data_IF_342864025553
#
_entry.id   IF_342864025553
#
_cell.length_a   1.000
_cell.length_b   1.000
_cell.length_c   1.000
_cell.angle_alpha   90.00
_cell.angle_beta   90.00
_cell.angle_gamma   90.00
#
_symmetry.space_group_name_H-M   'P 1'
#
loop_
_entity.id
_entity.type
_entity.pdbx_description
1 polymer ?
#
# COMPACT_ATOMS: atom_id res chain seq x y z
N UNK A 1 8.07 -7.96 10.09
CA UNK A 1 7.05 -7.74 8.73
C UNK A 1 7.86 -6.81 7.83
N UNK A 2 7.85 -7.48 6.91
CA UNK A 2 8.69 -7.06 5.37
C UNK A 2 7.51 -5.83 5.47
N UNK A 3 7.89 -4.79 4.36
CA UNK A 3 7.28 -3.78 4.31
C UNK A 3 6.18 -3.81 3.11
N UNK A 4 6.65 -4.55 1.82
CA UNK A 4 5.59 -5.75 1.52
C UNK A 4 4.13 -5.68 2.22
N UNK A 5 4.43 -6.56 3.25
CA UNK A 5 3.28 -7.34 3.86
C UNK A 5 2.40 -6.08 5.08
N UNK A 6 3.19 -4.86 5.42
CA UNK A 6 2.65 -3.81 5.76
C UNK A 6 1.60 -3.24 5.30
N UNK A 7 2.13 -2.96 4.14
CA UNK A 7 1.41 -2.41 2.83
C UNK A 7 -0.18 -2.97 2.69
N UNK A 8 0.56 -4.52 2.71
CA UNK A 8 -1.00 -5.10 2.16
C UNK A 8 -2.29 -5.31 3.52
N UNK A 9 -1.37 -5.38 4.69
CA UNK A 9 -2.11 -5.46 6.15
C UNK A 9 -2.90 -3.95 6.26
N UNK A 10 -2.61 -3.08 5.66
CA UNK A 10 -3.06 -1.72 5.72
C UNK A 10 -4.24 -1.10 4.66
N UNK A 11 -4.00 -1.98 3.00
CA UNK A 11 -4.57 -1.64 2.70
C UNK A 11 -5.97 -2.99 2.51
N UNK A 12 -5.74 -3.88 3.11
CA UNK A 12 -6.83 -5.04 3.80
C UNK A 12 -7.70 -4.11 5.08
N UNK A 13 -7.10 -3.91 5.92
CA UNK A 13 -7.65 -2.82 7.01
C UNK A 13 -8.48 -1.27 6.09
N UNK A 14 -7.97 -0.79 5.24
CA UNK A 14 -8.96 -0.24 4.48
C UNK A 14 -9.93 -0.54 4.12
N UNK A 15 -10.13 -1.39 2.91
CA UNK A 15 -11.09 -2.50 2.40
C UNK A 15 -11.76 -3.11 3.21
N UNK A 16 -11.33 -3.22 4.45
CA UNK A 16 -12.73 -3.57 5.89
C UNK A 16 -13.52 -2.44 6.19
N UNK A 17 -12.34 -1.12 6.34
CA UNK A 17 -12.88 0.23 6.95
C UNK A 17 -14.18 0.92 6.07
N UNK A 18 -14.13 0.60 4.55
CA UNK A 18 -14.91 0.99 3.28
C UNK A 18 -15.95 0.01 3.40
N UNK A 19 -15.56 -1.72 3.30
CA UNK A 19 -16.81 -2.27 3.35
C UNK A 19 -18.07 -2.39 4.71
N UNK A 20 -17.44 -2.04 5.99
CA UNK A 20 -18.03 -1.77 6.88
C UNK A 20 -18.71 -0.38 7.14
N UNK A 21 -18.42 0.12 6.49
CA UNK A 21 -19.32 1.69 6.51
C UNK A 21 -18.61 2.38 7.42
N UNK A 22 -17.54 2.56 7.99
CA UNK A 22 -17.10 3.12 8.49
C UNK A 22 -16.92 4.79 8.37
N UNK A 23 -16.99 5.81 9.34
CA UNK A 23 -16.71 6.81 8.71
C UNK A 23 -15.94 7.51 8.13
N UNK A 24 -16.05 8.46 7.86
CA UNK A 24 -14.63 9.31 6.81
C UNK A 24 -13.83 9.60 7.19
N UNK A 25 -13.26 10.12 8.37
CA UNK A 25 -12.29 10.73 9.53
C UNK A 25 -11.62 8.98 9.46
N UNK A 26 -12.28 8.53 10.03
CA UNK A 26 -11.25 6.62 10.19
C UNK A 26 -11.14 6.27 8.85
N UNK A 27 -11.82 6.14 8.31
CA UNK A 27 -11.41 6.05 6.66
C UNK A 27 -10.00 6.66 6.13
N UNK A 28 -10.02 7.84 6.18
CA UNK A 28 -9.04 9.11 5.82
C UNK A 28 -7.77 8.77 6.69
N UNK A 29 -7.88 8.19 7.93
CA UNK A 29 -6.46 8.17 8.77
C UNK A 29 -6.09 6.51 8.51
N UNK A 30 -6.71 5.47 7.89
CA UNK A 30 -6.06 3.99 7.54
C UNK A 30 -5.17 4.55 5.82
N UNK A 31 -6.45 5.33 5.22
CA UNK A 31 -5.74 5.62 4.34
C UNK A 31 -4.38 6.28 4.20
N UNK A 32 -3.96 7.29 5.16
CA UNK A 32 -2.36 8.11 4.91
C UNK A 32 -1.98 7.16 5.69
N UNK A 33 -2.54 5.94 6.41
CA UNK A 33 -1.40 5.18 6.61
C UNK A 33 -0.87 4.23 6.06
N UNK A 34 -1.78 3.37 4.78
CA UNK A 34 -1.37 2.92 3.71
C UNK A 34 -0.31 3.95 2.79
N UNK A 35 -0.37 4.85 2.68
CA UNK A 35 0.23 5.59 1.51
C UNK A 35 1.80 6.31 2.51
N UNK A 36 1.72 6.10 3.90
CA UNK A 36 3.33 6.14 4.51
C UNK A 36 3.72 5.02 4.14
N UNK A 37 3.21 3.92 4.26
CA UNK A 37 4.38 2.63 3.83
C UNK A 37 4.10 2.87 2.30
N UNK A 38 3.34 2.84 1.46
CA UNK A 38 3.95 2.82 0.26
C UNK A 38 5.21 4.03 -0.25
N UNK A 39 5.23 5.13 0.62
CA UNK A 39 6.20 6.19 0.81
C UNK A 39 7.34 5.61 1.23
N UNK A 40 7.97 5.02 2.59
CA UNK A 40 8.51 3.90 2.85
C UNK A 40 9.06 3.32 2.11
N UNK A 41 8.31 2.27 1.19
CA UNK A 41 8.60 1.64 -0.13
C UNK A 41 9.25 2.13 -1.17
N UNK A 42 8.73 3.12 -1.29
CA UNK A 42 9.76 3.85 -2.75
C UNK A 42 11.14 4.16 -1.81
N UNK A 43 11.27 4.96 -0.95
CA UNK A 43 12.28 5.64 -0.19
C UNK A 43 13.50 4.32 -0.36
N UNK A 44 12.94 3.10 0.49
CA UNK A 44 13.53 1.95 0.58
C UNK A 44 14.34 1.72 -0.84
N UNK A 45 13.22 1.34 -1.72
CA UNK A 45 13.52 0.86 -3.03
C UNK A 45 14.98 1.98 -3.89
N UNK A 46 13.99 3.19 -3.75
CA UNK A 46 14.74 4.38 -4.49
C UNK A 46 15.98 4.82 -3.85
N UNK A 47 15.97 5.08 -2.31
CA UNK A 47 17.02 5.47 -1.50
C UNK A 47 18.45 4.41 -1.80
N UNK A 48 17.71 3.04 -2.34
CA UNK A 48 18.90 1.87 -2.70
C UNK A 48 19.39 2.15 -3.91
N UNK A 49 19.96 3.39 -4.41
CA UNK A 49 20.46 3.73 -5.74
C UNK A 49 21.74 2.80 -5.43
N UNK A 50 22.08 2.11 -4.20
CA UNK A 50 23.55 1.45 -4.08
C UNK A 50 23.27 -0.05 -3.80
N UNK A 51 22.16 -0.57 -3.95
CA UNK A 51 22.31 -1.95 -3.95
C UNK A 51 20.96 -2.92 -4.23
N UNK A 52 19.95 -3.57 -4.45
CA UNK A 52 19.14 -4.14 -4.22
C UNK A 52 17.78 -4.33 -3.51
N UNK A 53 16.74 -4.04 -4.65
CA UNK A 53 15.04 -4.15 -4.54
C UNK A 53 15.14 -5.25 -5.57
N UNK A 54 15.24 -6.10 -5.50
CA UNK A 54 14.64 -7.39 -6.33
C UNK A 54 13.03 -7.29 -6.19
N UNK A 55 12.70 -6.60 -6.80
CA UNK A 55 11.12 -6.53 -6.97
C UNK A 55 11.14 -7.29 -8.17
N UNK A 56 10.07 -8.51 -8.37
CA UNK A 56 9.58 -9.37 -9.09
C UNK A 56 8.08 -8.23 -9.15
N UNK A 57 7.89 -7.92 -10.50
CA UNK A 57 7.58 -6.74 -11.42
C UNK A 57 5.83 -7.32 -11.56
N UNK A 58 5.29 -7.80 -10.85
CA UNK A 58 3.94 -8.42 -10.39
C UNK A 58 3.13 -7.46 -9.75
N UNK A 59 3.34 -6.58 -9.34
CA UNK A 59 2.51 -5.87 -7.71
C UNK A 59 1.85 -4.49 -8.81
N UNK A 60 1.44 -4.62 -10.08
CA UNK A 60 0.70 -3.14 -11.21
C UNK A 60 0.54 -3.85 -12.37
N UNK A 61 0.02 -4.64 -12.29
CA UNK A 61 -1.32 -5.16 -13.07
C UNK A 61 -2.49 -5.04 -12.54
N UNK A 62 -2.80 -3.95 -11.79
CA UNK A 62 -4.26 -3.24 -11.54
C UNK A 62 -4.76 -3.09 -12.94
N UNK A 63 -5.98 -4.34 -13.55
CA UNK A 63 -6.27 -4.65 -14.83
C UNK A 63 -7.19 -3.64 -14.12
N UNK A 64 -7.34 -2.60 -15.31
CA UNK A 64 -8.55 -1.64 -15.55
C UNK A 64 -9.69 -2.50 -16.02
N UNK A 65 -10.77 -3.11 -15.29
CA UNK A 65 -12.17 -3.19 -15.38
C UNK A 65 -12.60 -2.09 -15.52
N UNK A 66 -12.52 -1.25 -16.85
CA UNK A 66 -13.75 -0.76 -17.36
C UNK A 66 -15.02 -1.42 -17.48
N UNK A 67 -15.93 -1.00 -16.39
CA UNK A 67 -17.25 -1.59 -16.89
C UNK A 67 -18.14 -0.71 -16.11
#
# INVERSE_FOLDING_TARGET
MNIKEKIETARNTLYYAIKKNYNKEKILKISREVDKHIIEYYRICHGLKTGICNIDDNLISGEETMF
#
